data_IF_527317769201
#
_entry.id   IF_527317769201
#
_cell.length_a   1.000
_cell.length_b   1.000
_cell.length_c   1.000
_cell.angle_alpha   90.00
_cell.angle_beta   90.00
_cell.angle_gamma   90.00
#
_symmetry.space_group_name_H-M   'P 1'
#
loop_
_entity.id
_entity.type
_entity.pdbx_description
1 polymer ?
#
# COMPACT_ATOMS: atom_id res chain seq x y z
N UNK A 1 4.14 14.37 -7.36
CA UNK A 1 4.16 14.82 -6.13
C UNK A 1 2.58 14.62 -5.46
N UNK A 2 2.31 13.15 -5.78
CA UNK A 2 1.21 12.98 -4.91
C UNK A 2 1.63 12.49 -3.07
N UNK A 3 2.71 12.28 -3.03
CA UNK A 3 3.76 12.03 -1.60
C UNK A 3 3.69 13.09 -0.85
N UNK A 4 4.45 14.39 -1.62
CA UNK A 4 4.03 15.64 -0.79
C UNK A 4 2.46 16.25 -0.25
N UNK A 5 1.87 15.96 -0.63
CA UNK A 5 0.34 16.25 -0.15
C UNK A 5 -0.08 15.28 1.36
N UNK A 6 0.81 13.79 0.96
CA UNK A 6 0.61 12.86 2.12
C UNK A 6 1.61 13.31 3.14
N UNK A 7 2.68 13.79 2.82
CA UNK A 7 3.58 14.45 3.92
C UNK A 7 3.51 15.56 4.49
N UNK A 8 2.58 16.12 4.08
CA UNK A 8 2.05 17.38 4.94
C UNK A 8 1.14 16.66 5.55
N UNK A 9 0.34 16.13 5.62
CA UNK A 9 -1.07 15.91 6.25
C UNK A 9 -0.51 14.95 6.75
N UNK A 10 0.18 13.44 6.77
CA UNK A 10 0.54 12.85 8.28
C UNK A 10 0.92 14.08 9.39
N UNK A 11 1.34 14.78 9.10
CA UNK A 11 2.14 15.90 10.15
C UNK A 11 0.84 16.41 10.78
N UNK A 12 -0.40 15.98 10.70
CA UNK A 12 -1.60 17.20 11.31
C UNK A 12 -1.87 16.55 12.87
N UNK A 13 -1.28 17.22 14.22
CA UNK A 13 -1.35 17.10 15.48
C UNK A 13 -2.80 16.97 15.72
N UNK A 14 -3.16 15.81 16.61
CA UNK A 14 -3.82 15.75 17.76
C UNK A 14 -3.60 14.96 18.34
N UNK A 15 -3.34 13.63 17.39
CA UNK A 15 -2.85 11.87 17.62
C UNK A 15 -1.66 11.55 17.57
N UNK A 16 -0.54 12.60 17.96
CA UNK A 16 0.84 12.43 18.16
C UNK A 16 1.22 10.74 19.05
N UNK A 17 0.51 11.73 20.01
CA UNK A 17 1.42 10.19 21.31
C UNK A 17 0.65 8.96 21.32
N UNK A 18 -0.61 8.73 20.28
CA UNK A 18 -0.97 7.89 20.98
C UNK A 18 -0.68 6.93 19.50
N UNK A 19 -0.27 7.30 18.76
CA UNK A 19 0.36 6.67 17.24
C UNK A 19 1.73 6.47 17.45
N UNK A 20 2.66 7.33 18.38
CA UNK A 20 4.10 7.27 18.32
C UNK A 20 4.34 5.85 19.54
N UNK A 21 3.15 5.94 20.66
CA UNK A 21 2.98 4.68 21.36
C UNK A 21 2.56 3.15 20.60
N UNK A 22 1.47 3.07 19.49
CA UNK A 22 1.54 2.18 18.65
C UNK A 22 2.79 1.45 18.12
N UNK A 23 2.83 2.58 17.20
CA UNK A 23 4.52 2.61 16.43
C UNK A 23 5.43 1.85 17.54
N UNK A 24 5.21 2.22 18.65
CA UNK A 24 6.85 1.67 19.70
C UNK A 24 6.21 0.35 19.80
N UNK A 25 4.99 -0.08 20.72
CA UNK A 25 4.75 -1.58 20.84
C UNK A 25 5.13 -2.16 19.63
N UNK A 26 4.33 -1.83 18.06
CA UNK A 26 4.89 -2.48 17.52
C UNK A 26 6.28 -2.77 17.02
N UNK A 27 6.86 -2.26 17.19
CA UNK A 27 7.93 -2.37 17.15
C UNK A 27 8.87 -3.31 17.82
N UNK A 28 8.14 -3.61 19.48
CA UNK A 28 8.85 -4.40 20.16
C UNK A 28 7.93 -6.00 19.64
N UNK A 29 6.88 -6.06 19.28
CA UNK A 29 6.62 -7.19 18.45
C UNK A 29 7.37 -7.73 17.24
N UNK A 30 7.69 -6.77 16.64
CA UNK A 30 8.47 -6.77 14.89
C UNK A 30 9.53 -7.66 15.26
N UNK A 31 10.21 -7.13 16.37
CA UNK A 31 11.83 -8.18 16.85
C UNK A 31 11.79 -9.43 16.60
N UNK A 32 10.82 -10.19 16.88
CA UNK A 32 10.59 -11.41 16.52
C UNK A 32 9.87 -12.15 15.43
N UNK A 33 9.57 -11.37 14.58
CA UNK A 33 8.62 -11.80 13.41
C UNK A 33 9.01 -11.07 11.69
N UNK A 34 9.84 -12.05 10.83
CA UNK A 34 9.58 -11.54 9.36
C UNK A 34 8.78 -10.31 9.07
N UNK A 35 7.35 -11.52 9.48
CA UNK A 35 6.20 -10.61 8.77
C UNK A 35 6.05 -9.08 9.23
N UNK A 36 5.79 -8.72 11.00
CA UNK A 36 6.04 -7.80 11.59
C UNK A 36 7.46 -6.69 11.33
N UNK A 37 8.08 -7.02 10.86
CA UNK A 37 9.27 -6.40 10.70
C UNK A 37 9.08 -5.86 9.06
N UNK A 38 8.58 -6.27 8.00
CA UNK A 38 8.41 -6.13 6.95
C UNK A 38 6.98 -4.63 6.71
N UNK A 39 6.23 -4.73 7.65
CA UNK A 39 5.34 -3.72 7.97
C UNK A 39 5.61 -3.00 8.18
N UNK A 40 6.67 -3.11 9.59
CA UNK A 40 7.07 -1.84 10.35
C UNK A 40 7.88 -1.34 9.30
N UNK A 41 8.77 -2.17 8.28
CA UNK A 41 9.33 -1.04 7.67
C UNK A 41 8.70 -0.15 6.71
N UNK A 42 7.16 -0.61 6.22
CA UNK A 42 6.35 0.08 5.41
C UNK A 42 5.98 1.40 5.71
N UNK A 43 5.82 1.00 7.03
CA UNK A 43 5.31 2.22 8.77
C UNK A 43 6.19 3.47 8.88
N UNK A 44 7.36 2.76 8.81
CA UNK A 44 8.55 3.83 9.39
C UNK A 44 9.30 4.65 7.76
N UNK A 45 8.90 3.86 6.74
CA UNK A 45 9.13 4.66 5.71
C UNK A 45 8.11 5.10 4.47
N UNK A 46 7.16 5.03 5.19
CA UNK A 46 5.88 5.82 4.57
C UNK A 46 5.76 7.57 3.87
N UNK A 47 6.49 8.34 4.59
CA UNK A 47 7.53 9.42 3.86
C UNK A 47 8.10 9.57 3.09
N UNK A 48 8.88 8.05 2.85
CA UNK A 48 9.89 8.09 1.43
C UNK A 48 8.88 7.57 0.23
N UNK A 49 7.42 7.15 0.56
CA UNK A 49 6.26 6.49 -0.27
C UNK A 49 6.63 5.27 -0.69
N UNK A 50 7.24 4.02 0.60
CA UNK A 50 7.10 2.98 0.33
C UNK A 50 5.43 2.12 1.12
N UNK A 51 5.68 1.57 0.84
CA UNK A 51 3.87 0.71 0.68
C UNK A 51 3.94 -0.65 0.94
N UNK A 52 2.86 -0.97 0.97
CA UNK A 52 2.65 -2.60 1.27
C UNK A 52 1.66 -2.71 0.08
N UNK A 53 2.12 -3.46 -0.59
CA UNK A 53 1.14 -4.86 -1.85
C UNK A 53 1.01 -5.90 -1.01
N UNK A 54 -0.36 -6.08 -1.02
CA UNK A 54 -0.74 -7.46 -0.81
C UNK A 54 -1.92 -8.05 -1.75
N UNK A 55 -1.19 -9.72 -1.67
CA UNK A 55 -1.89 -10.45 -3.18
C UNK A 55 -2.68 -11.02 -2.30
N UNK A 56 -4.48 -11.47 -2.30
CA UNK A 56 -5.13 -12.13 -1.82
C UNK A 56 -5.25 -13.07 -2.54
N UNK A 57 -5.66 -15.02 -2.14
CA UNK A 57 -5.79 -15.87 -2.38
C UNK A 57 -6.86 -15.96 -3.76
N UNK A 58 -7.69 -14.92 -4.17
CA UNK A 58 -8.38 -14.49 -5.13
C UNK A 58 -8.08 -13.95 -6.36
N UNK A 59 -6.29 -14.02 -6.29
CA UNK A 59 -5.57 -12.66 -7.22
C UNK A 59 -5.68 -10.87 -6.96
N UNK A 60 -6.78 -10.99 -6.27
CA UNK A 60 -7.07 -9.31 -5.96
C UNK A 60 -5.79 -8.86 -5.44
N UNK A 61 -5.38 -7.66 -5.76
CA UNK A 61 -4.79 -7.08 -5.30
C UNK A 61 -4.67 -5.66 -4.82
N UNK A 62 -3.89 -5.47 -3.26
CA UNK A 62 -4.25 -3.96 -3.22
C UNK A 62 -2.80 -3.46 -2.94
N UNK A 63 -2.93 -2.20 -2.72
CA UNK A 63 -0.92 -1.36 -2.70
C UNK A 63 -1.60 -0.36 -2.23
N UNK A 64 -1.52 -0.06 -0.49
CA UNK A 64 -1.64 0.92 0.63
C UNK A 64 -0.98 1.19 1.38
N UNK A 65 -1.34 1.75 2.27
CA UNK A 65 -0.85 2.46 3.77
C UNK A 65 -1.44 1.35 4.73
N UNK A 66 -0.39 0.85 5.65
CA UNK A 66 -1.06 0.07 7.02
C UNK A 66 -1.85 1.16 7.96
N UNK A 67 -2.70 0.58 7.98
CA UNK A 67 -3.52 1.22 9.42
C UNK A 67 -3.04 0.95 10.81
N UNK A 68 -2.12 1.35 11.12
CA UNK A 68 -1.25 0.93 12.37
C UNK A 68 -2.51 1.32 14.05
N UNK A 69 -3.62 1.91 13.75
CA UNK A 69 -4.21 2.24 14.78
C UNK A 69 -5.20 0.97 15.32
N UNK A 70 -5.00 -0.35 14.65
CA UNK A 70 -5.39 -1.58 15.26
C UNK A 70 -4.70 -2.66 15.99
N UNK A 71 -3.49 -2.42 16.31
CA UNK A 71 -2.76 -2.84 17.34
C UNK A 71 -2.41 -2.56 18.58
N UNK A 72 -3.54 -2.15 19.04
CA UNK A 72 -3.93 -2.10 20.68
C UNK A 72 -5.15 -3.38 20.79
N UNK A 73 -4.90 -4.55 20.43
CA UNK A 73 -4.91 -5.34 21.51
C UNK A 73 -6.31 -6.46 21.40
N UNK A 74 -7.08 -6.46 19.86
CA UNK A 74 -8.22 -7.33 19.67
C UNK A 74 -8.48 -8.07 18.34
N UNK A 75 -7.84 -8.02 17.28
CA UNK A 75 -7.51 -8.85 15.99
C UNK A 75 -6.09 -8.56 15.48
N UNK A 76 -5.35 -9.73 15.94
CA UNK A 76 -4.25 -9.85 14.97
C UNK A 76 -4.30 -10.73 13.87
N UNK A 77 -5.42 -11.47 13.46
CA UNK A 77 -6.03 -12.42 12.37
C UNK A 77 -5.98 -11.20 10.93
N UNK A 78 -5.91 -10.25 11.49
CA UNK A 78 -6.20 -8.99 10.15
C UNK A 78 -5.20 -8.53 9.97
N UNK A 79 -5.11 -8.01 8.53
CA UNK A 79 -4.38 -6.64 8.21
C UNK A 79 -5.19 -5.57 7.51
N UNK A 80 -5.10 -3.95 7.92
CA UNK A 80 -6.20 -3.27 7.89
C UNK A 80 -5.31 -2.16 7.07
N UNK A 81 -5.25 -1.95 5.81
CA UNK A 81 -4.60 -0.81 4.68
C UNK A 81 -5.69 0.01 4.49
N UNK A 82 -5.43 0.83 4.04
CA UNK A 82 -5.83 2.32 3.53
C UNK A 82 -5.34 2.21 1.63
N UNK A 83 -6.32 1.48 0.78
CA UNK A 83 -5.83 1.58 0.03
C UNK A 83 -5.22 2.67 -1.43
N UNK A 84 -4.15 2.43 -2.20
CA UNK A 84 -3.64 4.03 -3.03
C UNK A 84 -4.10 3.57 -4.44
N UNK A 85 -4.33 2.17 -4.80
CA UNK A 85 -4.48 1.10 -5.75
C UNK A 85 -4.86 0.12 -5.91
N UNK A 86 -5.65 -0.64 -6.62
CA UNK A 86 -6.13 -2.02 -6.00
C UNK A 86 -6.08 -2.79 -7.60
N UNK A 87 -6.04 -3.97 -8.17
CA UNK A 87 -6.66 -4.82 -9.29
C UNK A 87 -6.08 -6.13 -9.00
N UNK A 88 -5.47 -6.83 -10.29
CA UNK A 88 -5.81 -8.21 -9.88
C UNK A 88 -4.29 -8.79 -10.37
N UNK A 89 -3.71 -9.89 -10.02
CA UNK A 89 -3.08 -10.71 -10.80
C UNK A 89 -3.39 -11.18 -12.31
N UNK A 90 -2.84 -10.92 -13.01
CA UNK A 90 -3.65 -11.68 -14.64
C UNK A 90 -2.66 -12.88 -13.91
N UNK A 91 -4.41 -14.25 -14.81
CA UNK A 91 -4.46 -15.25 -14.49
C UNK A 91 -2.97 -16.15 -15.37
N UNK A 92 -2.17 -15.60 -17.17
CA UNK A 92 -1.49 -16.31 -17.40
C UNK A 92 -0.37 -15.47 -17.24
N UNK A 93 -0.39 -14.15 -17.09
CA UNK A 93 1.18 -13.68 -16.87
C UNK A 93 1.50 -13.34 -15.66
N UNK A 94 0.33 -13.29 -14.69
CA UNK A 94 0.17 -13.15 -13.28
C UNK A 94 0.95 -11.80 -12.96
N UNK A 95 0.89 -10.71 -14.04
CA UNK A 95 1.24 -9.53 -14.38
C UNK A 95 0.32 -8.49 -12.93
N UNK A 96 0.70 -7.61 -12.43
CA UNK A 96 -0.20 -6.88 -11.29
C UNK A 96 -0.98 -5.84 -12.82
N UNK A 97 -2.12 -6.11 -12.99
CA UNK A 97 -2.65 -4.81 -13.73
C UNK A 97 -3.52 -4.27 -12.56
N UNK A 98 -3.64 -3.37 -13.05
CA UNK A 98 -4.22 -2.03 -11.86
C UNK A 98 -5.70 -1.43 -12.53
N UNK A 99 -6.62 -1.85 -11.58
CA UNK A 99 -8.46 -1.54 -11.69
C UNK A 99 -8.51 -0.21 -11.57
N UNK A 100 -8.10 0.62 -10.04
CA UNK A 100 -8.49 1.40 -9.86
C UNK A 100 -7.30 2.06 -8.79
N UNK A 101 -7.37 3.51 -9.03
CA UNK A 101 -5.99 4.34 -9.00
C UNK A 101 -7.40 5.21 -7.44
N UNK A 102 -7.06 4.45 -6.26
CA UNK A 102 -7.52 5.40 -5.55
C UNK A 102 -6.68 6.95 -5.00
N UNK A 103 -5.53 7.24 -5.09
CA UNK A 103 -4.41 8.12 -4.94
C UNK A 103 -5.84 9.19 -6.03
N UNK A 104 -5.36 8.95 -7.09
CA UNK A 104 -5.89 9.85 -7.95
C UNK A 104 -7.55 10.40 -7.71
N UNK A 105 -8.42 9.51 -6.90
CA UNK A 105 -9.77 9.53 -6.57
C UNK A 105 -9.53 10.47 -5.69
N UNK A 106 -9.00 10.48 -4.52
CA UNK A 106 -8.63 11.17 -3.46
C UNK A 106 -7.96 12.33 -3.43
N UNK A 107 -6.82 12.33 -4.76
CA UNK A 107 -6.81 13.72 -5.13
C UNK A 107 -7.91 14.90 -5.69
N UNK A 108 -9.14 13.96 -6.64
CA UNK A 108 -9.79 14.70 -7.75
C UNK A 108 -11.17 15.28 -6.52
N UNK A 109 -11.10 14.54 -5.47
CA UNK A 109 -12.51 14.72 -4.58
C UNK A 109 -12.02 15.36 -3.45
N UNK A 110 -10.44 15.98 -3.23
CA UNK A 110 -10.10 16.88 -2.05
C UNK A 110 -10.02 15.74 -0.75
N UNK A 111 -10.18 14.01 -1.11
CA UNK A 111 -10.64 13.80 0.05
C UNK A 111 -8.71 13.59 1.13
N UNK A 112 -8.10 13.60 1.98
CA UNK A 112 -7.54 13.72 2.97
C UNK A 112 -7.20 13.02 4.26
N UNK A 113 -6.32 12.61 5.45
CA UNK A 113 -6.49 12.19 6.68
C UNK A 113 -7.22 13.19 7.54
N UNK A 114 -8.11 14.24 6.78
CA UNK A 114 -8.87 15.49 8.16
C UNK A 114 -9.73 15.91 7.15
N UNK A 115 -9.98 15.41 5.80
CA UNK A 115 -11.69 15.87 5.51
C UNK A 115 -12.67 15.32 5.98
N UNK A 116 -13.43 16.32 6.02
CA UNK A 116 -14.74 15.81 6.29
C UNK A 116 -16.00 16.09 5.06
N UNK A 117 -16.72 15.53 4.48
CA UNK A 117 -17.53 14.50 5.46
C UNK A 117 -16.70 13.00 5.74
N UNK A 118 -16.22 12.66 4.28
CA UNK A 118 -14.93 11.73 3.99
C UNK A 118 -13.57 11.85 4.00
N UNK A 119 -13.23 10.95 4.43
CA UNK A 119 -11.37 10.92 5.10
C UNK A 119 -10.82 9.72 4.19
N UNK A 120 -9.62 9.25 4.35
CA UNK A 120 -8.94 8.61 4.02
C UNK A 120 -9.52 7.11 4.59
N UNK A 121 -9.62 7.38 5.99
CA UNK A 121 -9.91 6.73 6.72
C UNK A 121 -11.69 5.54 6.44
N UNK A 122 -12.46 6.56 5.55
CA UNK A 122 -13.49 5.50 5.07
C UNK A 122 -13.33 4.07 4.18
N UNK A 123 -12.31 4.51 3.58
CA UNK A 123 -11.28 3.61 2.35
C UNK A 123 -10.94 2.72 3.05
N UNK A 124 -10.59 1.97 4.61
CA UNK A 124 -9.62 1.30 4.82
C UNK A 124 -10.46 -0.29 4.44
N UNK A 125 -9.52 -1.08 4.20
CA UNK A 125 -9.61 -3.12 3.89
C UNK A 125 -9.35 -3.11 5.06
N UNK A 126 -10.54 -4.82 5.61
CA UNK A 126 -10.03 -5.52 6.29
C UNK A 126 -9.45 -6.72 6.08
N UNK A 127 -8.39 -7.44 5.61
CA UNK A 127 -7.89 -8.40 4.96
C UNK A 127 -7.46 -9.54 6.05
N UNK A 128 -8.38 -10.77 6.44
CA UNK A 128 -7.72 -11.80 7.32
C UNK A 128 -6.38 -12.70 6.35
N UNK A 129 -5.70 -12.48 7.63
CA UNK A 129 -4.64 -13.05 6.93
C UNK A 129 -4.90 -14.45 6.10
N UNK A 130 -5.52 -15.28 6.76
CA UNK A 130 -6.11 -16.14 6.19
C UNK A 130 -6.50 -16.24 4.61
N UNK A 131 -6.44 -15.22 4.13
CA UNK A 131 -7.13 -14.88 2.90
C UNK A 131 -5.79 -14.33 1.51
N UNK A 132 -4.72 -13.59 2.81
CA UNK A 132 -3.88 -13.17 2.00
C UNK A 132 -2.36 -14.43 1.43
N UNK A 133 -2.35 -14.33 0.34
CA UNK A 133 -1.25 -15.38 -0.50
C UNK A 133 -0.11 -14.75 -0.15
N UNK A 134 0.13 -13.56 0.00
CA UNK A 134 1.59 -12.87 -0.40
C UNK A 134 1.60 -11.48 0.28
N UNK A 135 2.54 -11.28 0.59
CA UNK A 135 2.53 -9.46 0.98
C UNK A 135 3.76 -8.81 0.50
N UNK A 136 4.00 -7.65 0.39
CA UNK A 136 5.30 -7.27 0.51
C UNK A 136 5.94 -5.84 0.22
N UNK A 137 6.84 -5.11 0.22
CA UNK A 137 7.40 -3.80 0.44
C UNK A 137 6.50 -3.32 -1.48
N UNK A 138 6.69 -2.17 -1.36
CA UNK A 138 5.88 -1.74 -2.56
C UNK A 138 6.49 -0.18 -2.79
N UNK A 139 7.66 0.24 -3.63
CA UNK A 139 7.96 1.02 -3.83
C UNK A 139 7.04 1.67 -5.34
N UNK A 140 6.41 2.63 -5.96
CA UNK A 140 5.63 3.19 -7.00
C UNK A 140 6.81 3.69 -7.94
N UNK A 141 8.23 4.50 -7.75
CA UNK A 141 8.79 4.93 -8.57
C UNK A 141 9.55 3.69 -9.23
N UNK A 142 10.12 2.45 -7.85
CA UNK A 142 10.41 1.34 -8.71
C UNK A 142 9.46 0.68 -9.97
N UNK A 143 8.47 0.06 -9.22
CA UNK A 143 7.41 -0.31 -10.03
C UNK A 143 6.97 0.60 -11.08
N UNK A 144 7.05 2.21 -11.37
CA UNK A 144 6.98 2.62 -12.93
C UNK A 144 8.24 2.21 -14.13
N UNK A 145 9.53 2.21 -13.43
CA UNK A 145 10.74 1.59 -14.39
C UNK A 145 10.32 0.55 -14.52
N UNK A 146 10.36 -0.51 -13.87
CA UNK A 146 9.70 -1.76 -14.12
C UNK A 146 8.85 -1.42 -15.56
N UNK A 147 7.45 -1.32 -15.97
CA UNK A 147 6.72 -1.12 -16.58
C UNK A 147 6.88 -0.58 -17.69
N UNK A 148 7.62 0.36 -17.44
CA UNK A 148 8.55 1.25 -18.92
C UNK A 148 9.61 0.28 -19.50
N UNK A 149 10.41 -0.34 -18.64
CA UNK A 149 11.51 -1.12 -19.67
C UNK A 149 10.62 -2.75 -19.91
N UNK A 150 9.39 -3.02 -19.32
CA UNK A 150 8.65 -3.89 -20.22
C UNK A 150 7.59 -3.15 -21.74
N UNK A 151 7.15 -2.40 -21.83
CA UNK A 151 6.79 -1.82 -22.96
C UNK A 151 7.68 -1.77 -23.78
N UNK A 152 9.60 -0.69 -23.44
CA UNK A 152 10.42 -1.16 -24.50
C UNK A 152 10.69 -2.57 -24.72
N UNK A 153 10.99 -3.59 -24.45
CA UNK A 153 11.07 -4.73 -24.58
C UNK A 153 9.67 -5.31 -25.66
N UNK A 154 8.58 -4.79 -25.46
CA UNK A 154 7.62 -5.74 -26.31
C UNK A 154 8.10 -5.19 -27.65
N UNK A 155 8.40 -3.68 -27.80
CA UNK A 155 8.54 -2.71 -28.74
C UNK A 155 9.49 -3.02 -29.83
N UNK A 156 10.50 -3.45 -29.20
CA UNK A 156 11.70 -4.16 -29.48
C UNK A 156 11.42 -5.77 -30.06
N UNK A 157 10.69 -6.21 -29.85
CA UNK A 157 10.02 -7.67 -30.01
C UNK A 157 9.32 -7.37 -31.32
N UNK A 158 8.54 -6.88 -31.47
CA UNK A 158 7.37 -7.19 -32.57
C UNK A 158 8.20 -5.84 -33.67
N UNK A 159 9.17 -5.13 -33.76
CA UNK A 159 9.71 -4.83 -34.81
C UNK A 159 11.50 -5.76 -35.31
N UNK A 160 11.70 -6.58 -34.32
CA UNK A 160 12.39 -7.66 -34.67
C UNK A 160 11.35 -8.82 -35.69
N UNK A 161 10.01 -9.21 -35.41
CA UNK A 161 9.34 -9.54 -35.97
C UNK A 161 8.66 -9.16 -37.30
N UNK A 162 9.09 -8.16 -37.09
CA UNK A 162 8.51 -7.32 -38.63
C UNK A 162 9.28 -7.05 -39.35
N UNK A 163 10.86 -7.51 -39.39
CA UNK A 163 11.49 -7.12 -40.41
C UNK A 163 12.53 -8.94 -40.43
#
# INVERSE_FOLDING_TARGET
MVFVSFKRTYQVEKHNNDLEKRIEYFREIAKDSSIEGVLLESVDRIDEGLLILVTLKSRKVYVGMLDIARFEGMDTNTLVLIPFMSGYRDKDTLTFVIDHDYAEHYRKEGITLTSEPLSVYQFRHVLPFEQIESFSLFDFNTYEKFQVAKKEKQVQKENKENN
#
